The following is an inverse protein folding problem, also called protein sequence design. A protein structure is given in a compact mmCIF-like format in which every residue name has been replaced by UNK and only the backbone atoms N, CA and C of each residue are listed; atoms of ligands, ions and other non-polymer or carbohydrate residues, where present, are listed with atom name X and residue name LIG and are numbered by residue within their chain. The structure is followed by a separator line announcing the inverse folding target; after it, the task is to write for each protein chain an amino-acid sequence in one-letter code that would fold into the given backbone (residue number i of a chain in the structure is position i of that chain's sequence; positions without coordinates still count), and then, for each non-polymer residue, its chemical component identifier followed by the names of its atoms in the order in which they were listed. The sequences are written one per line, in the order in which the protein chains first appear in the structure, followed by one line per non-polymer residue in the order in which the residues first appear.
data_IF_335081426482
#
_entry.id   IF_335081426482
#
_cell.length_a   1.000
_cell.length_b   1.000
_cell.length_c   1.000
_cell.angle_alpha   90.00
_cell.angle_beta   90.00
_cell.angle_gamma   90.00
#
_symmetry.space_group_name_H-M   'P 1'
#
loop_
_entity.id
_entity.type
_entity.pdbx_description
1 polymer ?
#
# COMPACT_ATOMS: atom_id res chain seq x y z
N UNK A 1 2.26 14.00 4.47
CA UNK A 1 2.12 12.48 3.71
C UNK A 1 1.85 12.92 2.32
N UNK A 2 1.95 13.03 1.02
CA UNK A 2 1.95 13.11 -0.43
C UNK A 2 1.60 11.55 -1.04
N UNK A 3 -0.04 11.35 -1.62
CA UNK A 3 -0.09 10.19 -2.31
C UNK A 3 -0.66 10.78 -3.69
N UNK A 4 0.27 9.75 -4.51
CA UNK A 4 -0.14 10.28 -5.96
C UNK A 4 -0.66 8.83 -6.40
N UNK A 5 -1.78 8.73 -7.17
CA UNK A 5 -2.17 7.24 -8.14
C UNK A 5 -2.12 7.36 -9.73
N UNK A 6 -1.43 6.35 -10.34
CA UNK A 6 -1.57 6.20 -11.28
C UNK A 6 -2.19 4.66 -11.86
N UNK A 7 -3.53 4.81 -13.06
CA UNK A 7 -4.01 3.85 -13.38
C UNK A 7 -3.23 2.52 -14.46
N UNK A 8 -2.36 1.86 -14.09
CA UNK A 8 -1.88 0.69 -14.94
C UNK A 8 -3.27 -0.12 -15.62
N UNK A 9 -2.69 -1.15 -16.57
CA UNK A 9 -3.71 -1.93 -17.03
C UNK A 9 -4.21 -3.07 -16.31
N UNK A 10 -3.98 -3.71 -15.22
CA UNK A 10 -4.61 -4.27 -14.40
C UNK A 10 -4.80 -4.00 -12.91
N UNK A 11 -4.32 -2.91 -12.53
CA UNK A 11 -3.89 -2.33 -10.73
C UNK A 11 -3.67 -0.66 -10.84
N UNK A 12 -4.20 -0.02 -9.60
CA UNK A 12 -3.75 1.27 -9.50
C UNK A 12 -2.28 1.03 -8.66
N UNK A 13 -1.38 1.87 -9.38
CA UNK A 13 -0.11 1.89 -8.62
C UNK A 13 -0.37 3.42 -7.38
N UNK A 14 -0.36 3.47 -6.05
CA UNK A 14 -0.35 4.07 -5.40
C UNK A 14 1.19 4.38 -4.65
N UNK A 15 2.10 5.75 -5.24
CA UNK A 15 3.16 6.22 -4.46
C UNK A 15 2.63 6.76 -3.17
N UNK A 16 2.82 6.24 -2.10
CA UNK A 16 3.25 6.97 -0.66
C UNK A 16 4.54 7.12 -0.59
N UNK A 17 5.02 9.19 -0.39
CA UNK A 17 5.78 9.35 0.01
C UNK A 17 5.75 10.28 1.30
N UNK A 18 6.87 10.46 2.21
CA UNK A 18 7.02 11.03 3.56
C UNK A 18 6.59 10.20 4.52
N UNK A 19 5.86 10.37 5.56
CA UNK A 19 5.29 9.21 6.63
C UNK A 19 4.39 9.09 7.03
N UNK A 20 4.13 8.21 7.70
CA UNK A 20 2.59 7.56 7.41
C UNK A 20 2.22 7.18 9.21
N UNK A 21 1.46 8.41 9.80
CA UNK A 21 0.97 8.08 11.12
C UNK A 21 -0.23 8.17 11.67
N UNK A 22 -0.85 8.64 12.85
CA UNK A 22 -1.72 8.64 13.50
C UNK A 22 -2.69 9.87 12.64
N UNK A 23 -1.57 10.78 12.34
CA UNK A 23 -2.61 12.09 11.24
C UNK A 23 -2.33 12.26 9.81
N UNK A 24 -1.66 10.93 9.70
CA UNK A 24 -1.53 10.91 7.50
C UNK A 24 -2.38 9.70 7.68
N UNK A 25 -2.38 8.67 8.36
CA UNK A 25 -2.84 7.72 8.03
C UNK A 25 -4.74 7.74 7.67
N UNK A 26 -5.45 8.85 8.03
CA UNK A 26 -6.69 9.10 7.63
C UNK A 26 -6.63 9.02 5.69
N UNK A 27 -6.02 10.45 5.72
CA UNK A 27 -5.59 10.38 4.53
C UNK A 27 -5.50 9.07 3.53
N UNK A 28 -4.58 8.52 3.91
CA UNK A 28 -4.72 7.33 2.69
C UNK A 28 -5.71 6.32 2.83
N UNK A 29 -6.12 6.05 3.87
CA UNK A 29 -7.49 5.57 3.97
C UNK A 29 -8.72 5.95 2.86
N UNK A 30 -8.67 6.98 3.20
CA UNK A 30 -9.34 7.90 2.34
C UNK A 30 -9.42 7.67 0.71
N UNK A 31 -8.00 7.80 0.39
CA UNK A 31 -8.01 7.39 -1.45
C UNK A 31 -7.82 6.20 -1.38
N UNK A 32 -7.44 5.27 -0.33
CA UNK A 32 -7.60 3.80 -1.22
C UNK A 32 -9.15 3.50 -1.30
N UNK A 33 -10.09 3.93 0.14
CA UNK A 33 -11.57 3.49 0.13
C UNK A 33 -12.29 4.27 -1.72
N UNK A 34 -11.72 5.74 -1.91
CA UNK A 34 -11.93 6.30 -3.28
C UNK A 34 -11.74 5.46 -4.40
N UNK A 35 -10.52 5.08 -4.20
CA UNK A 35 -9.99 4.29 -5.60
C UNK A 35 -10.66 2.57 -5.38
N UNK A 36 -11.13 1.85 -4.34
CA UNK A 36 -11.99 0.61 -4.43
C UNK A 36 -13.51 1.13 -5.09
N UNK A 37 -14.14 2.29 -4.26
CA UNK A 37 -15.17 2.92 -4.43
C UNK A 37 -15.78 2.84 -6.39
N UNK A 38 -14.32 3.35 -6.69
CA UNK A 38 -14.27 3.79 -8.43
C UNK A 38 -13.99 2.43 -9.25
N UNK A 39 -13.89 1.33 -8.82
CA UNK A 39 -13.69 -0.10 -9.02
C UNK A 39 -12.44 -0.80 -8.98
N UNK A 40 -11.05 -0.19 -8.58
CA UNK A 40 -10.27 -0.19 -8.63
C UNK A 40 -10.04 -1.78 -7.91
N UNK A 41 -9.89 -3.18 -8.97
CA UNK A 41 -9.27 -4.41 -7.94
C UNK A 41 -8.61 -4.86 -7.31
N UNK A 42 -7.20 -4.25 -7.71
CA UNK A 42 -6.24 -4.15 -7.27
C UNK A 42 -5.21 -3.27 -7.36
N UNK A 43 -4.68 -3.30 -6.17
CA UNK A 43 -4.01 -1.91 -5.34
C UNK A 43 -2.57 -2.10 -5.62
N UNK A 44 -1.35 -1.67 -6.04
CA UNK A 44 0.44 -1.76 -5.70
C UNK A 44 0.67 -0.60 -5.12
N UNK A 45 1.34 -0.72 -3.73
CA UNK A 45 1.24 0.29 -2.87
C UNK A 45 2.72 0.88 -3.13
N UNK A 46 3.40 1.69 -3.77
CA UNK A 46 5.09 1.82 -3.86
C UNK A 46 5.22 2.48 -1.90
N UNK A 47 6.39 2.07 -1.36
CA UNK A 47 6.68 2.52 -0.50
C UNK A 47 8.39 3.13 -0.42
N UNK A 48 8.78 3.53 -1.68
CA UNK A 48 10.12 3.04 -2.08
C UNK A 48 10.77 4.66 -1.41
N UNK A 49 9.54 5.72 -1.15
CA UNK A 49 9.64 6.96 -0.70
C UNK A 49 8.89 7.69 0.30
N UNK A 50 8.84 6.09 1.25
CA UNK A 50 8.44 6.14 2.91
C UNK A 50 9.37 6.10 3.67
N UNK A 51 9.55 7.27 4.14
CA UNK A 51 10.48 7.48 5.37
C UNK A 51 10.16 6.90 6.63
N UNK A 52 8.80 6.96 6.93
CA UNK A 52 8.56 6.09 8.23
C UNK A 52 7.07 5.29 8.03
N UNK A 53 6.45 4.51 9.09
CA UNK A 53 5.32 4.18 9.37
C UNK A 53 4.91 3.79 10.61
N UNK A 54 4.12 4.04 11.41
CA UNK A 54 3.56 3.78 12.33
C UNK A 54 2.67 3.07 12.48
N UNK A 55 1.61 2.53 14.06
CA UNK A 55 0.84 1.39 14.14
C UNK A 55 0.03 1.76 13.37
N UNK A 56 -0.43 3.22 13.25
CA UNK A 56 -1.64 3.50 12.50
C UNK A 56 -1.60 3.41 11.35
N UNK A 57 -0.22 3.88 10.34
CA UNK A 57 -0.59 3.30 8.96
C UNK A 57 -0.70 1.98 9.09
N UNK A 58 0.25 1.20 9.70
CA UNK A 58 -0.20 -0.42 9.69
C UNK A 58 -1.31 -0.75 9.23
N UNK A 59 -2.12 -0.25 10.14
CA UNK A 59 -3.38 -0.46 10.07
C UNK A 59 -4.36 -0.27 9.13
N UNK A 60 -3.41 1.02 8.34
CA UNK A 60 -4.87 1.50 7.73
C UNK A 60 -4.04 0.78 6.27
N UNK A 61 -2.83 0.21 5.93
CA UNK A 61 -2.71 -0.91 5.14
C UNK A 61 -3.02 -1.93 5.23
N UNK A 62 -3.12 -2.63 6.44
CA UNK A 62 -4.40 -3.89 6.76
C UNK A 62 -6.07 -3.43 6.26
N UNK A 63 -6.53 -2.61 6.62
CA UNK A 63 -7.88 -2.03 6.42
C UNK A 63 -8.12 -1.99 4.66
N UNK A 64 -7.01 -1.18 3.96
CA UNK A 64 -7.33 -1.36 2.45
C UNK A 64 -7.12 -3.02 2.11
N UNK A 65 -6.59 -3.65 2.37
CA UNK A 65 -5.61 -4.98 2.24
C UNK A 65 -7.03 -5.87 2.03
N UNK A 66 -7.61 -5.80 3.34
CA UNK A 66 -9.18 -6.14 3.75
C UNK A 66 -10.16 -5.45 2.79
N UNK A 67 -10.21 -4.56 2.12
CA UNK A 67 -11.28 -3.88 1.69
C UNK A 67 -11.18 -4.54 -0.37
N UNK A 68 -10.09 -4.35 -0.51
CA UNK A 68 -9.99 -4.50 -1.70
C UNK A 68 -9.91 -6.57 -1.98
N UNK A 69 -10.04 -7.04 -1.09
CA UNK A 69 -9.75 -8.48 -0.61
C UNK A 69 -11.31 -8.96 -0.93
N UNK A 70 -12.08 -8.06 0.00
CA UNK A 70 -13.97 -8.52 -0.06
C UNK A 70 -14.44 -8.26 -1.15
N UNK A 71 -13.40 -7.71 -2.66
CA UNK A 71 -13.98 -7.34 -3.92
C UNK A 71 -13.53 -8.17 -4.74
N UNK A 72 -12.50 -9.54 -4.51
CA UNK A 72 -11.81 -9.98 -5.38
C UNK A 72 -10.44 -9.56 -5.83
N UNK A 73 -10.04 -9.06 -5.44
CA UNK A 73 -8.62 -8.46 -5.48
C UNK A 73 -7.90 -8.30 -4.71
N UNK A 74 -6.73 -7.49 -5.08
CA UNK A 74 -5.26 -7.95 -3.98
C UNK A 74 -4.63 -6.45 -3.63
N UNK A 75 -4.28 -6.25 -2.50
CA UNK A 75 -2.94 -5.21 -2.40
C UNK A 75 -1.59 -6.52 -2.33
N UNK A 76 -0.29 -5.52 -3.07
CA UNK A 76 1.01 -6.09 -3.45
C UNK A 76 1.64 -4.57 -2.95
N UNK A 77 2.50 -4.61 -1.77
CA UNK A 77 3.74 -4.03 -1.84
C UNK A 77 4.67 -3.73 -3.03
N UNK A 78 5.10 -2.89 -2.92
CA UNK A 78 6.65 -2.60 -4.09
C UNK A 78 8.20 -0.99 -3.21
N UNK A 79 8.97 -1.38 -3.54
CA UNK A 79 10.49 -1.22 -3.08
C UNK A 79 10.34 -0.64 -1.47
N UNK A 80 10.37 -1.18 -0.85
CA UNK A 80 9.68 -1.26 0.32
C UNK A 80 11.58 -1.43 1.10
N UNK A 81 12.36 -0.12 1.52
CA UNK A 81 13.59 -0.39 1.87
C UNK A 81 13.46 0.03 3.34
N UNK A 82 14.90 0.11 3.78
CA UNK A 82 15.41 0.39 5.47
C UNK A 82 14.91 0.57 6.62
N UNK A 83 14.28 1.51 7.47
CA UNK A 83 13.54 1.60 8.91
C UNK A 83 12.06 0.38 8.30
N UNK A 84 11.60 1.40 7.13
CA UNK A 84 9.95 1.10 6.80
C UNK A 84 9.83 -0.77 6.80
N UNK A 85 10.78 -1.15 6.25
CA UNK A 85 11.13 -2.58 6.04
C UNK A 85 11.19 -3.27 7.23
N UNK A 86 11.91 -2.92 8.00
CA UNK A 86 12.23 -3.13 9.18
C UNK A 86 10.64 -3.56 10.07
N UNK A 87 10.26 -1.98 9.57
CA UNK A 87 8.98 -2.20 10.74
C UNK A 87 7.98 -3.79 10.38
N UNK A 88 7.83 -3.40 8.78
CA UNK A 88 6.74 -4.90 8.24
C UNK A 88 7.60 -5.89 8.41
N UNK A 89 8.88 -6.10 8.45
CA UNK A 89 9.04 -7.69 8.82
C UNK A 89 8.82 -7.81 10.43
N UNK A 90 9.47 -6.66 11.28
CA UNK A 90 8.84 -6.86 13.03
C UNK A 90 7.61 -7.42 12.91
N UNK A 91 6.87 -6.27 12.07
CA UNK A 91 5.22 -6.36 12.61
C UNK A 91 4.73 -7.65 11.84
N UNK A 92 5.15 -8.58 10.97
CA UNK A 92 4.68 -9.70 10.14
C UNK A 92 4.00 -9.58 9.42
N UNK A 93 3.95 -7.89 8.94
CA UNK A 93 3.02 -7.73 8.02
C UNK A 93 3.52 -8.28 6.25
N UNK A 94 4.70 -8.44 6.14
CA UNK A 94 5.47 -9.38 5.28
C UNK A 94 4.52 -11.09 5.24
N UNK A 95 4.21 -11.81 5.67
CA UNK A 95 3.49 -12.81 5.87
C UNK A 95 1.82 -12.45 5.02
N UNK A 96 1.53 -11.42 5.07
CA UNK A 96 0.09 -10.92 4.76
C UNK A 96 0.32 -10.09 3.33
N UNK A 97 1.18 -9.65 3.51
CA UNK A 97 1.13 -8.85 2.19
C UNK A 97 2.42 -9.01 1.15
N UNK A 98 2.14 -9.47 0.10
CA UNK A 98 3.57 -10.08 -1.26
C UNK A 98 4.00 -8.30 -1.13
N UNK A 99 5.75 -8.78 -1.10
CA UNK A 99 6.62 -7.39 -1.25
C UNK A 99 7.45 -7.82 -2.01
N UNK A 100 7.89 -6.77 -3.19
CA UNK A 100 8.48 -7.00 -4.65
C UNK A 100 9.25 -5.99 -4.44
N UNK A 101 10.70 -6.36 -4.94
CA UNK A 101 11.76 -5.22 -5.07
C UNK A 101 11.40 -4.05 -5.78
N UNK A 102 10.40 -4.33 -6.77
CA UNK A 102 10.02 -2.66 -7.84
C UNK A 102 8.35 -3.29 -8.18
N UNK A 103 7.86 -1.89 -8.53
CA UNK A 103 6.51 -1.73 -9.12
C UNK A 103 6.08 -3.05 -10.42
N UNK A 104 6.68 -2.83 -11.19
CA UNK A 104 6.78 -3.79 -12.78
C UNK A 104 6.66 -5.09 -11.79
N UNK A 105 7.44 -5.54 -10.85
CA UNK A 105 7.45 -6.83 -10.90
C UNK A 105 6.40 -6.98 -10.15
N UNK A 106 5.81 -6.01 -9.18
CA UNK A 106 4.54 -6.40 -8.28
C UNK A 106 3.34 -6.06 -9.34
N UNK A 107 3.50 -5.36 -10.49
CA UNK A 107 2.39 -5.20 -11.08
C UNK A 107 2.15 -6.35 -12.40
N UNK A 108 3.44 -7.58 -12.27
CA UNK A 108 3.23 -8.84 -13.08
C UNK A 108 2.84 -9.87 -12.03
N UNK A 109 2.19 -9.55 -11.02
CA UNK A 109 1.77 -10.76 -10.09
C UNK A 109 0.00 -10.04 -9.70
N UNK A 110 -0.43 -9.14 -10.44
CA UNK A 110 -1.71 -8.88 -10.42
C UNK A 110 -2.47 -9.51 -10.99
#
# INVERSE_FOLDING_TARGET
MRIESENRSKAVLVHVIGRMDAVTAPEFDQVCTKLIADGAKNLVVDLGQMEYISSAGLRSILAAGKAVKSRGGNLLLCNMKGMVKEIFEISGFLSIFPLYPTADEALSHV
#
